data_IF_384178214256
#
_entry.id   IF_384178214256
#
_cell.length_a   1.000
_cell.length_b   1.000
_cell.length_c   1.000
_cell.angle_alpha   90.00
_cell.angle_beta   90.00
_cell.angle_gamma   90.00
#
_symmetry.space_group_name_H-M   'P 1'
#
loop_
_entity.id
_entity.type
_entity.pdbx_description
1 polymer ?
#
# COMPACT_ATOMS: atom_id res chain seq x y z
N UNK A 1 -21.51 -6.49 14.92
CA UNK A 1 -20.74 -6.45 13.48
C UNK A 1 -19.46 -6.75 13.22
N UNK A 2 -19.34 -7.68 12.18
CA UNK A 2 -18.23 -7.89 11.75
C UNK A 2 -17.30 -6.31 10.99
N UNK A 3 -15.91 -6.14 11.42
CA UNK A 3 -15.83 -4.82 10.99
C UNK A 3 -15.61 -5.62 8.96
N UNK A 4 -16.30 -4.45 8.15
CA UNK A 4 -16.58 -4.93 6.81
C UNK A 4 -14.91 -4.21 6.52
N UNK A 5 -13.70 -4.96 6.48
CA UNK A 5 -12.31 -5.20 6.15
C UNK A 5 -12.53 -4.84 4.72
N UNK A 6 -12.57 -3.24 4.37
CA UNK A 6 -12.19 -3.40 2.89
C UNK A 6 -10.78 -3.56 2.48
N UNK A 7 -10.59 -4.30 1.60
CA UNK A 7 -9.57 -4.93 1.02
C UNK A 7 -8.71 -3.96 0.56
N UNK A 8 -7.22 -4.34 1.08
CA UNK A 8 -6.56 -2.94 0.34
C UNK A 8 -6.31 -2.66 -0.75
N UNK A 9 -6.31 -1.22 -0.87
CA UNK A 9 -6.05 -0.27 -2.18
C UNK A 9 -4.84 -0.82 -2.83
N UNK A 10 -3.63 -1.09 -1.90
CA UNK A 10 -2.46 -1.83 -2.34
C UNK A 10 -1.90 -2.88 -1.29
N UNK A 11 -1.10 -4.00 -1.95
CA UNK A 11 -0.28 -5.04 -0.99
C UNK A 11 1.15 -5.13 -1.66
N UNK A 12 2.05 -5.10 -0.37
CA UNK A 12 3.38 -5.58 -1.24
C UNK A 12 3.71 -6.98 -0.66
N UNK A 13 3.53 -7.94 -1.24
CA UNK A 13 4.24 -9.36 -0.95
C UNK A 13 5.49 -10.08 -1.20
N UNK A 14 6.70 -9.37 -0.05
CA UNK A 14 7.84 -9.96 -0.54
C UNK A 14 8.21 -11.11 -0.51
N UNK A 15 7.44 -12.11 0.21
CA UNK A 15 7.79 -13.64 -0.03
C UNK A 15 6.47 -14.59 0.09
N UNK A 16 7.13 -15.52 -1.21
CA UNK A 16 6.30 -16.23 -1.78
C UNK A 16 4.92 -16.59 -1.38
N UNK A 17 5.46 -17.03 0.15
CA UNK A 17 4.36 -18.24 1.23
C UNK A 17 3.46 -16.70 1.11
N UNK A 18 3.34 -15.90 0.75
CA UNK A 18 1.98 -14.87 1.03
C UNK A 18 1.04 -15.05 -0.06
N UNK A 19 0.93 -15.28 -0.99
CA UNK A 19 0.10 -16.00 -1.81
C UNK A 19 0.20 -17.37 -2.18
N UNK A 20 -0.83 -17.08 -3.34
CA UNK A 20 -1.29 -18.88 -3.76
C UNK A 20 -1.02 -18.84 -5.44
N UNK A 21 0.03 -18.87 -6.08
CA UNK A 21 -0.48 -18.78 -7.70
C UNK A 21 -1.59 -19.91 -8.02
N UNK A 22 -2.36 -19.23 -9.05
CA UNK A 22 -3.80 -19.71 -9.33
C UNK A 22 -3.78 -19.41 -10.73
N UNK A 23 -5.08 -20.30 -11.63
CA UNK A 23 -5.35 -19.81 -12.77
C UNK A 23 -7.13 -19.06 -12.75
N UNK A 24 -7.21 -17.74 -13.00
CA UNK A 24 -8.80 -17.63 -12.97
C UNK A 24 -9.58 -17.54 -14.51
N UNK A 25 -10.67 -17.77 -14.42
CA UNK A 25 -11.93 -17.25 -15.58
C UNK A 25 -12.17 -15.75 -15.09
N UNK A 26 -11.96 -14.79 -16.35
CA UNK A 26 -12.58 -13.56 -15.87
C UNK A 26 -13.87 -13.60 -16.94
N UNK A 27 -15.22 -13.17 -16.79
CA UNK A 27 -16.16 -13.13 -17.69
C UNK A 27 -15.99 -12.20 -19.09
N UNK A 28 -14.97 -11.61 -19.43
CA UNK A 28 -14.03 -10.62 -20.49
C UNK A 28 -13.63 -11.79 -21.10
N UNK A 29 -12.99 -12.69 -21.44
CA UNK A 29 -12.06 -12.99 -21.57
C UNK A 29 -12.35 -15.25 -21.53
N UNK A 30 -12.19 -15.73 -22.73
CA UNK A 30 -12.19 -16.76 -22.64
C UNK A 30 -11.05 -17.70 -22.59
N UNK A 31 -10.41 -17.51 -22.16
CA UNK A 31 -9.13 -18.23 -21.74
C UNK A 31 -8.24 -17.80 -20.38
N UNK A 32 -8.25 -18.89 -19.15
CA UNK A 32 -7.51 -18.60 -18.18
C UNK A 32 -6.66 -17.69 -17.56
N UNK A 33 -6.43 -17.02 -16.80
CA UNK A 33 -5.66 -15.85 -16.80
C UNK A 33 -4.59 -16.45 -15.74
N UNK A 34 -3.58 -15.81 -15.80
CA UNK A 34 -2.52 -16.68 -14.57
C UNK A 34 -2.71 -15.22 -13.61
N UNK A 35 -2.76 -16.57 -12.45
CA UNK A 35 -3.59 -15.35 -10.93
C UNK A 35 -2.34 -15.58 -10.23
N UNK A 36 -2.50 -14.59 -8.76
CA UNK A 36 -2.61 -15.09 -7.79
C UNK A 36 -3.82 -14.55 -6.85
N UNK A 37 -4.22 -15.63 -5.42
CA UNK A 37 -5.12 -15.75 -4.71
C UNK A 37 -4.40 -14.84 -3.28
N UNK A 38 -4.82 -13.97 -2.94
CA UNK A 38 -4.10 -13.47 -1.77
C UNK A 38 -5.58 -12.64 -0.68
N UNK A 39 -5.73 -13.26 0.36
CA UNK A 39 -6.81 -12.49 1.52
C UNK A 39 -8.45 -12.64 0.75
N UNK A 40 -8.29 -13.71 -0.09
CA UNK A 40 -9.39 -14.21 -0.27
C UNK A 40 -9.84 -13.93 -1.64
N UNK A 41 -8.93 -13.28 -2.17
CA UNK A 41 -9.66 -12.25 -3.68
C UNK A 41 -8.29 -12.92 -4.91
N UNK A 42 -8.78 -12.74 -5.69
CA UNK A 42 -8.29 -13.09 -7.06
C UNK A 42 -7.51 -11.87 -7.82
N UNK A 43 -5.99 -11.81 -7.97
CA UNK A 43 -5.24 -10.81 -8.74
C UNK A 43 -4.50 -11.15 -9.83
N UNK A 44 -5.20 -10.53 -10.87
CA UNK A 44 -4.42 -11.04 -12.72
C UNK A 44 -3.49 -10.65 -12.56
N UNK A 45 -2.37 -11.16 -13.71
CA UNK A 45 -0.74 -11.30 -13.68
C UNK A 45 -0.99 -9.48 -14.67
N UNK A 46 -0.82 -8.89 -14.05
CA UNK A 46 -0.36 -7.33 -15.25
C UNK A 46 0.95 -7.56 -15.99
N UNK A 47 1.77 -7.29 -15.01
CA UNK A 47 3.20 -7.44 -15.93
C UNK A 47 4.36 -7.71 -14.74
N UNK A 48 5.64 -7.48 -15.18
CA UNK A 48 6.92 -7.42 -14.79
C UNK A 48 7.58 -6.49 -14.77
N UNK A 49 7.61 -5.31 -14.06
CA UNK A 49 9.12 -4.70 -13.43
C UNK A 49 9.91 -4.16 -13.32
N UNK A 50 11.14 -4.67 -13.71
CA UNK A 50 12.81 -4.62 -13.34
C UNK A 50 12.81 -3.89 -12.27
N UNK A 51 12.35 -2.28 -11.87
CA UNK A 51 12.77 -1.20 -11.38
C UNK A 51 11.72 -1.35 -10.29
N UNK A 52 11.94 -0.87 -8.78
CA UNK A 52 11.36 -0.66 -7.57
C UNK A 52 10.59 0.85 -8.25
N UNK A 53 11.46 1.66 -8.10
CA UNK A 53 10.67 3.26 -8.48
C UNK A 53 9.85 3.22 -9.86
N UNK A 54 9.84 1.93 -10.74
CA UNK A 54 9.15 1.98 -12.08
C UNK A 54 7.56 1.38 -11.47
N UNK A 55 7.82 0.59 -10.44
CA UNK A 55 6.94 -0.30 -9.42
C UNK A 55 5.77 0.66 -9.21
N UNK A 56 6.55 1.08 -8.17
CA UNK A 56 5.48 1.96 -7.38
C UNK A 56 4.62 3.46 -7.96
N UNK A 57 5.56 3.75 -9.50
CA UNK A 57 4.77 4.69 -9.80
C UNK A 57 3.89 3.99 -11.18
N UNK A 58 3.92 2.90 -11.49
CA UNK A 58 2.81 2.07 -11.97
C UNK A 58 1.72 1.56 -11.24
N UNK A 59 2.29 1.57 -9.70
CA UNK A 59 0.96 1.06 -8.86
C UNK A 59 0.30 2.42 -8.74
N UNK A 60 1.14 3.48 -8.33
CA UNK A 60 0.82 4.98 -8.01
C UNK A 60 -0.72 5.06 -9.26
N UNK A 61 -0.44 5.13 -10.81
CA UNK A 61 -0.56 4.90 -12.11
C UNK A 61 -2.39 4.38 -11.63
N UNK A 62 -2.25 3.42 -11.41
CA UNK A 62 -3.37 2.40 -11.60
C UNK A 62 -4.20 2.64 -10.34
N UNK A 63 -3.52 2.93 -9.13
CA UNK A 63 -4.89 3.40 -7.79
C UNK A 63 -5.38 4.59 -7.98
N UNK A 64 -4.80 5.35 -8.86
CA UNK A 64 -5.48 6.90 -9.01
C UNK A 64 -6.36 6.75 -10.11
N UNK A 65 -6.42 5.60 -10.75
CA UNK A 65 -7.48 5.12 -11.83
C UNK A 65 -8.80 3.80 -11.27
N UNK A 66 -8.97 3.95 -10.11
CA UNK A 66 -9.73 2.81 -9.12
C UNK A 66 -9.40 1.93 -8.97
N UNK A 67 -7.86 1.50 -9.25
CA UNK A 67 -7.80 -0.28 -9.54
C UNK A 67 -7.43 -0.93 -8.05
N UNK A 68 -7.44 -1.94 -7.57
CA UNK A 68 -7.18 -2.38 -6.50
C UNK A 68 -5.35 -3.60 -7.03
N UNK A 69 -4.66 -3.53 -6.40
CA UNK A 69 -3.48 -4.48 -6.50
C UNK A 69 -2.54 -4.92 -6.08
N UNK A 70 -1.74 -5.45 -5.76
CA UNK A 70 -0.81 -6.49 -5.23
C UNK A 70 0.89 -6.14 -6.00
N UNK A 71 1.84 -6.11 -5.54
CA UNK A 71 3.19 -5.96 -5.65
C UNK A 71 3.93 -7.46 -4.81
N UNK A 72 3.83 -7.79 -5.87
CA UNK A 72 5.16 -9.20 -5.28
C UNK A 72 6.66 -9.09 -5.95
N UNK A 73 7.54 -9.66 -4.89
CA UNK A 73 8.65 -9.68 -5.52
C UNK A 73 9.32 -11.09 -5.77
N UNK A 74 9.72 -10.48 -7.28
CA UNK A 74 10.03 -11.75 -8.38
C UNK A 74 11.51 -11.65 -8.13
N UNK A 75 12.29 -13.02 -8.90
CA UNK A 75 13.96 -12.83 -9.12
C UNK A 75 14.04 -12.05 -10.31
N UNK A 76 13.02 -11.36 -10.90
CA UNK A 76 13.17 -10.80 -12.38
C UNK A 76 13.00 -9.12 -12.33
N UNK A 77 12.57 -8.78 -10.64
CA UNK A 77 11.40 -7.81 -10.53
C UNK A 77 10.49 -7.59 -9.63
N UNK A 78 9.44 -7.11 -9.99
CA UNK A 78 8.53 -6.85 -9.16
C UNK A 78 7.45 -7.01 -9.99
N UNK A 79 6.61 -8.34 -9.85
CA UNK A 79 4.89 -8.42 -10.69
C UNK A 79 3.97 -7.67 -10.15
N UNK A 80 3.14 -6.91 -10.57
CA UNK A 80 2.35 -6.22 -10.90
C UNK A 80 0.80 -7.22 -10.82
N UNK A 81 -0.13 -7.14 -9.88
CA UNK A 81 -1.32 -8.20 -10.15
C UNK A 81 -2.51 -7.09 -10.09
N UNK A 82 -3.52 -7.16 -10.60
CA UNK A 82 -4.74 -6.53 -10.67
C UNK A 82 -5.86 -7.40 -10.21
N UNK A 83 -6.75 -6.93 -9.30
CA UNK A 83 -7.60 -7.07 -8.83
C UNK A 83 -8.70 -7.61 -9.68
N UNK A 84 -9.42 -8.57 -9.44
CA UNK A 84 -10.51 -9.30 -10.78
C UNK A 84 -11.99 -9.79 -9.68
N UNK A 85 -12.87 -8.73 -9.16
CA UNK A 85 -13.76 -8.73 -8.94
C UNK A 85 -14.89 -9.95 -8.77
N UNK A 86 -14.79 -10.28 -10.17
CA UNK A 86 -15.84 -11.46 -10.88
C UNK A 86 -15.20 -12.96 -11.29
N UNK A 87 -13.67 -12.92 -10.82
CA UNK A 87 -13.16 -14.05 -11.53
C UNK A 87 -13.39 -14.97 -10.61
N UNK A 88 -13.34 -15.86 -10.93
CA UNK A 88 -13.56 -17.62 -10.17
C UNK A 88 -12.41 -18.80 -10.66
N UNK A 89 -12.03 -19.33 -10.07
CA UNK A 89 -10.98 -20.45 -9.98
C UNK A 89 -11.41 -21.51 -11.11
N UNK A 90 -10.42 -20.89 -12.85
CA UNK A 90 -10.60 -21.85 -13.73
C UNK A 90 -10.59 -23.53 -13.38
N UNK A 91 -10.01 -24.33 -12.15
CA UNK A 91 -9.95 -25.58 -11.89
C UNK A 91 -9.99 -25.26 -10.12
N UNK A 92 -11.10 -26.48 -9.81
CA UNK A 92 -11.24 -27.00 -8.43
C UNK A 92 -9.94 -27.01 -7.79
N UNK A 93 -9.63 -26.70 -6.47
CA UNK A 93 -8.12 -26.83 -6.01
C UNK A 93 -8.73 -27.31 -4.56
N UNK A 94 -7.88 -28.05 -4.14
CA UNK A 94 -7.73 -28.32 -2.60
C UNK A 94 -7.46 -27.33 -1.93
N UNK A 95 -8.57 -26.68 -1.07
CA UNK A 95 -8.10 -25.99 0.07
C UNK A 95 -6.58 -25.69 0.20
N UNK A 96 -5.27 -24.93 0.07
CA UNK A 96 -4.53 -24.60 0.65
C UNK A 96 -4.39 -23.87 2.03
N UNK A 97 -3.48 -23.79 2.90
CA UNK A 97 -3.54 -23.27 3.96
C UNK A 97 -3.88 -22.02 4.03
N UNK A 98 -4.51 -21.01 4.78
CA UNK A 98 -4.48 -19.68 4.69
C UNK A 98 -3.77 -19.01 4.82
N UNK A 99 -3.23 -18.22 3.94
CA UNK A 99 -1.67 -17.10 4.36
C UNK A 99 -2.41 -16.08 5.39
N UNK A 100 -1.97 -16.12 6.37
CA UNK A 100 -2.46 -14.71 7.60
C UNK A 100 -2.38 -13.53 6.59
N UNK A 101 -3.82 -12.50 6.98
CA UNK A 101 -3.59 -11.37 6.19
C UNK A 101 -2.38 -10.88 7.18
N UNK A 102 -1.86 -10.07 5.55
CA UNK A 102 -1.23 -9.07 5.96
C UNK A 102 -2.38 -7.57 6.27
N UNK A 103 -1.94 -6.87 6.94
CA UNK A 103 -2.37 -5.36 7.26
C UNK A 103 -2.80 -4.52 5.88
N UNK A 104 -3.73 -3.59 5.27
CA UNK A 104 -3.64 -3.32 4.48
C UNK A 104 -2.97 -1.95 4.56
N UNK A 105 -2.14 -1.76 3.29
CA UNK A 105 -1.79 -0.44 2.62
C UNK A 105 -3.08 0.53 1.96
N UNK A 106 -2.37 1.81 2.57
CA UNK A 106 -3.16 2.89 1.57
C UNK A 106 -2.12 3.51 0.31
N UNK A 107 -2.24 3.77 -0.93
CA UNK A 107 -1.17 4.62 -1.48
C UNK A 107 -2.32 5.73 -1.74
N UNK A 108 -1.53 6.49 -0.84
CA UNK A 108 -1.99 8.45 -1.26
C UNK A 108 -1.58 8.68 -2.24
N UNK A 109 -2.11 9.37 -3.39
CA UNK A 109 -1.34 9.88 -4.88
C UNK A 109 -1.97 11.06 -4.87
N UNK A 110 -3.03 11.64 -4.07
CA UNK A 110 -3.38 13.29 -3.86
C UNK A 110 -3.47 13.48 -2.77
N UNK A 111 -3.59 14.74 -2.87
CA UNK A 111 -3.54 15.70 -1.38
C UNK A 111 -4.74 15.93 -1.13
N UNK A 112 -6.02 15.47 -1.60
CA UNK A 112 -7.57 15.69 -0.89
C UNK A 112 -7.39 14.11 -0.46
N UNK A 113 -6.59 13.36 -0.20
CA UNK A 113 -6.87 11.98 0.45
C UNK A 113 -6.61 11.95 1.51
N UNK A 114 -5.73 13.25 1.98
CA UNK A 114 -5.31 13.27 4.02
C UNK A 114 -5.17 14.77 3.98
N UNK A 115 -5.10 14.87 5.18
CA UNK A 115 -4.88 15.89 6.05
C UNK A 115 -3.47 15.64 6.36
N UNK A 116 -2.09 16.79 6.59
CA UNK A 116 -1.35 16.42 7.30
C UNK A 116 -1.73 17.58 8.60
N UNK A 117 -1.48 16.88 9.47
CA UNK A 117 -1.59 17.26 10.40
C UNK A 117 -0.47 16.50 12.21
N UNK A 118 -0.14 17.42 12.94
CA UNK A 118 0.16 16.94 14.30
C UNK A 118 -0.66 15.64 14.70
N UNK A 119 -0.50 14.65 15.38
CA UNK A 119 -0.91 13.76 15.89
C UNK A 119 -0.39 13.10 17.35
N UNK A 120 -1.21 12.67 18.79
CA UNK A 120 -0.93 12.74 19.86
C UNK A 120 -1.29 10.69 19.75
N UNK A 121 0.13 10.21 19.74
CA UNK A 121 0.11 8.67 20.30
C UNK A 121 -0.20 8.33 21.83
N UNK A 122 -0.64 7.34 22.28
CA UNK A 122 -0.46 6.97 23.79
C UNK A 122 0.69 7.16 24.31
N UNK A 123 1.14 5.93 23.80
CA UNK A 123 3.16 5.67 24.39
C UNK A 123 3.88 6.92 23.90
N UNK A 124 3.78 7.82 23.11
CA UNK A 124 5.18 8.44 23.02
C UNK A 124 4.65 9.58 24.14
N UNK A 125 6.23 10.13 23.83
CA UNK A 125 5.87 11.70 25.23
C UNK A 125 5.40 12.96 23.92
N UNK A 126 6.18 12.75 23.11
CA UNK A 126 6.29 14.04 21.92
C UNK A 126 4.95 13.87 20.96
N UNK A 127 4.33 14.99 20.43
CA UNK A 127 3.56 15.13 19.30
C UNK A 127 4.03 14.17 17.84
N UNK A 128 3.66 13.76 16.92
CA UNK A 128 4.65 13.01 15.82
C UNK A 128 3.57 13.94 14.99
N UNK A 129 4.45 14.33 13.49
CA UNK A 129 3.76 14.28 12.70
C UNK A 129 3.25 13.36 11.84
N UNK A 130 1.79 13.52 11.46
CA UNK A 130 1.33 12.82 10.93
C UNK A 130 0.15 12.74 9.59
N UNK A 131 -0.59 11.80 9.26
CA UNK A 131 -1.71 11.97 8.16
C UNK A 131 -2.79 11.97 8.79
N UNK A 132 -3.53 12.44 8.45
CA UNK A 132 -5.01 11.85 8.74
C UNK A 132 -6.16 11.96 7.79
N UNK A 133 -6.81 10.30 7.29
CA UNK A 133 -7.17 9.90 6.19
C UNK A 133 -8.83 9.97 6.68
N UNK A 134 -10.00 9.76 5.37
CA UNK A 134 -11.64 9.36 6.52
C UNK A 134 -11.14 8.31 6.99
N UNK A 135 -11.51 8.12 8.36
CA UNK A 135 -11.48 7.04 9.33
C UNK A 135 -10.16 5.99 9.82
N UNK A 136 -9.02 7.08 9.65
CA UNK A 136 -7.65 6.99 10.08
C UNK A 136 -6.52 7.48 10.18
N UNK A 137 -5.95 7.67 11.92
CA UNK A 137 -4.91 8.35 11.65
C UNK A 137 -3.87 7.50 11.20
N UNK A 138 -2.35 8.56 11.11
CA UNK A 138 -1.14 7.66 10.44
C UNK A 138 0.17 8.77 11.00
N UNK A 139 1.04 7.99 12.21
CA UNK A 139 2.24 9.11 12.25
C UNK A 139 3.47 8.79 10.54
N UNK A 140 4.16 9.78 10.65
CA UNK A 140 5.06 9.75 9.62
C UNK A 140 6.30 8.71 10.27
N UNK A 141 6.41 7.68 9.60
CA UNK A 141 7.45 6.55 9.73
C UNK A 141 8.89 6.93 9.35
N UNK A 142 9.00 7.35 8.09
CA UNK A 142 9.76 7.66 7.43
C UNK A 142 9.74 8.43 6.10
N UNK A 143 10.62 9.00 5.74
CA UNK A 143 10.89 10.02 4.16
C UNK A 143 12.11 9.53 3.72
N UNK A 144 11.84 8.71 2.21
CA UNK A 144 12.69 8.51 1.65
C UNK A 144 12.62 8.81 0.56
N UNK A 145 14.11 8.55 -0.66
CA UNK A 145 14.08 8.46 -2.40
C UNK A 145 14.11 7.33 -2.38
N UNK A 146 14.26 6.47 -1.82
CA UNK A 146 14.60 4.60 -1.93
C UNK A 146 13.30 3.99 -2.49
N UNK A 147 12.87 4.17 -3.46
CA UNK A 147 11.45 2.85 -3.79
C UNK A 147 12.03 1.60 -3.33
N UNK A 148 12.91 0.75 -3.20
CA UNK A 148 13.38 -0.47 -2.88
C UNK A 148 12.86 -0.67 -1.69
N UNK A 149 13.64 0.68 -1.11
CA UNK A 149 13.34 0.91 0.91
C UNK A 149 11.81 0.71 1.06
N UNK A 150 11.21 1.60 0.67
CA UNK A 150 9.51 2.28 0.43
C UNK A 150 9.18 0.43 0.76
N UNK A 151 9.33 -0.65 -0.45
CA UNK A 151 8.63 -1.08 -0.89
C UNK A 151 8.54 -2.43 0.10
N UNK A 152 9.94 -2.54 0.70
CA UNK A 152 10.28 -3.03 2.07
C UNK A 152 9.73 -2.84 3.69
N UNK A 153 9.62 -1.31 3.35
CA UNK A 153 9.13 -0.88 4.89
C UNK A 153 7.55 -0.99 4.86
N UNK A 154 6.95 -1.07 3.86
CA UNK A 154 5.33 -1.42 3.76
C UNK A 154 5.04 -3.10 3.69
N UNK A 155 5.69 -3.90 3.29
CA UNK A 155 5.57 -5.14 3.46
C UNK A 155 6.54 -5.84 4.80
N UNK A 156 7.39 -4.81 5.47
CA UNK A 156 7.43 -5.49 6.99
C UNK A 156 6.30 -5.20 8.13
N UNK A 157 5.81 -3.55 7.76
CA UNK A 157 4.63 -2.90 8.30
C UNK A 157 3.58 -4.03 7.97
N UNK A 158 3.11 -4.47 7.05
CA UNK A 158 1.77 -5.14 6.88
C UNK A 158 2.20 -6.61 7.61
N UNK A 159 3.29 -7.10 7.28
CA UNK A 159 3.15 -8.46 7.59
C UNK A 159 3.34 -9.08 9.43
N UNK A 160 3.20 -7.74 9.95
CA UNK A 160 3.31 -7.61 10.94
C UNK A 160 1.09 -7.18 11.83
N UNK A 161 1.20 -7.14 10.57
CA UNK A 161 -0.91 -7.12 10.89
C UNK A 161 -1.44 -5.38 11.24
N UNK A 162 0.08 -4.77 10.58
CA UNK A 162 -0.22 -3.11 10.73
C UNK A 162 -0.14 -2.70 9.49
N UNK A 163 -1.34 -1.35 9.56
CA UNK A 163 -1.92 -1.09 8.51
C UNK A 163 -0.60 0.31 8.20
N UNK A 164 -1.03 0.35 6.33
CA UNK A 164 0.14 1.13 6.67
C UNK A 164 -0.06 2.35 5.11
N UNK A 165 0.40 3.13 5.23
CA UNK A 165 0.09 4.25 4.14
C UNK A 165 1.89 4.73 3.50
N UNK A 166 1.51 4.84 2.12
CA UNK A 166 2.96 5.49 0.74
C UNK A 166 1.93 7.04 0.60
N UNK A 167 2.74 8.07 0.56
CA UNK A 167 2.40 8.99 -0.23
C UNK A 167 3.57 9.48 -1.12
N UNK A 168 3.12 9.26 -2.13
CA UNK A 168 4.52 9.30 -3.09
C UNK A 168 3.92 11.15 -3.61
N UNK A 169 5.36 11.94 -3.70
CA UNK A 169 5.80 12.94 -3.87
C UNK A 169 7.12 13.34 -4.91
N UNK A 170 6.35 12.93 -5.89
CA UNK A 170 7.31 13.30 -7.24
C UNK A 170 8.55 12.31 -6.75
N UNK A 171 8.53 10.99 -6.63
CA UNK A 171 9.93 10.15 -6.43
C UNK A 171 10.12 10.29 -4.75
N UNK A 172 9.53 10.95 -4.08
CA UNK A 172 10.22 11.13 -2.38
C UNK A 172 8.73 10.23 -2.26
N UNK A 173 8.94 9.28 -0.86
CA UNK A 173 8.15 8.58 -0.34
C UNK A 173 7.59 8.35 0.67
N UNK A 174 6.91 8.63 1.28
CA UNK A 174 6.60 8.73 2.75
C UNK A 174 5.94 7.70 3.29
N UNK A 175 6.53 6.85 3.91
CA UNK A 175 5.75 5.34 4.47
C UNK A 175 5.35 6.15 5.99
N UNK A 176 4.52 5.77 6.28
CA UNK A 176 3.37 5.80 7.32
C UNK A 176 2.80 4.48 8.25
N UNK A 177 2.47 4.40 9.53
CA UNK A 177 1.77 3.32 10.33
C UNK A 177 0.60 4.08 10.51
N UNK A 178 -0.28 3.39 11.08
CA UNK A 178 -1.39 3.25 11.22
C UNK A 178 -1.38 3.62 12.95
N UNK A 179 -2.04 4.45 13.58
CA UNK A 179 -1.83 4.90 14.84
C UNK A 179 -3.97 5.34 15.20
N UNK A 180 -4.46 4.06 15.21
CA UNK A 180 -6.00 4.38 15.54
C UNK A 180 -6.35 4.93 16.58
N UNK A 181 -5.84 4.65 17.65
CA UNK A 181 -5.57 5.21 19.30
C UNK A 181 -5.13 7.26 18.89
N UNK A 182 -4.16 7.57 18.11
CA UNK A 182 -3.79 8.74 17.73
C UNK A 182 -5.27 9.62 18.65
N UNK A 183 -4.77 11.01 18.88
CA UNK A 183 -5.50 11.72 18.22
C UNK A 183 -4.86 12.90 18.00
N UNK A 184 -5.59 13.91 17.16
CA UNK A 184 -5.29 14.88 16.21
C UNK A 184 -5.35 16.06 16.99
N UNK A 185 -4.54 16.93 17.02
CA UNK A 185 -4.15 18.02 17.11
C UNK A 185 -4.17 19.02 16.53
N UNK A 186 -5.05 20.38 17.36
CA UNK A 186 -5.14 21.47 16.34
C UNK A 186 -4.59 22.74 16.16
N UNK A 187 -3.25 22.68 17.04
CA UNK A 187 -2.77 23.95 17.06
C UNK A 187 -1.07 23.01 17.52
N UNK A 188 -0.36 22.15 16.93
CA UNK A 188 0.63 21.90 17.03
C UNK A 188 1.40 22.24 15.07
N UNK A 189 2.57 22.69 15.37
CA UNK A 189 3.09 22.59 14.07
C UNK A 189 4.66 21.99 13.70
N UNK A 190 4.69 20.78 14.36
CA UNK A 190 5.67 20.03 14.02
C UNK A 190 5.68 19.56 12.58
N UNK A 191 4.43 18.78 12.29
CA UNK A 191 4.41 18.40 10.52
C UNK A 191 4.75 19.96 9.54
N UNK A 192 5.01 21.35 9.89
CA UNK A 192 4.84 22.27 9.28
C UNK A 192 7.15 22.13 8.89
N UNK A 193 7.26 21.48 9.87
CA UNK A 193 8.83 21.50 9.48
C UNK A 193 9.23 20.48 8.35
N UNK A 194 8.25 19.21 8.61
CA UNK A 194 8.67 18.76 7.68
C UNK A 194 8.04 18.35 6.35
N UNK A 195 7.06 19.32 6.51
CA UNK A 195 5.95 19.78 5.08
C UNK A 195 7.20 20.43 4.54
N UNK A 196 7.63 21.54 4.95
CA UNK A 196 8.39 22.96 4.63
C UNK A 196 9.44 22.45 3.17
N UNK A 197 9.95 20.79 3.87
CA UNK A 197 10.84 20.56 3.15
C UNK A 197 10.27 20.38 1.85
N UNK A 198 9.03 19.64 1.73
CA UNK A 198 8.74 19.04 0.55
C UNK A 198 8.85 21.07 -0.81
N UNK A 199 8.22 22.27 -0.21
CA UNK A 199 8.83 23.41 -1.06
C UNK A 199 10.36 23.41 -1.36
N UNK A 200 10.65 23.16 -0.20
CA UNK A 200 12.51 22.76 -0.59
C UNK A 200 13.00 22.34 -1.68
N UNK A 201 12.54 20.99 -1.09
CA UNK A 201 13.17 19.72 -2.48
C UNK A 201 12.54 20.15 -3.87
N UNK A 202 11.22 20.66 -3.79
CA UNK A 202 10.29 20.82 -5.05
C UNK A 202 11.04 22.15 -5.51
N UNK A 203 11.31 22.71 -4.81
CA UNK A 203 12.47 24.23 -5.54
C UNK A 203 13.82 23.84 -5.88
N UNK A 204 14.51 22.78 -5.59
CA UNK A 204 16.05 22.58 -5.98
C UNK A 204 15.77 21.43 -7.37
N UNK A 205 14.60 20.66 -7.51
CA UNK A 205 14.91 20.31 -8.20
C UNK A 205 13.92 20.50 -9.87
N UNK A 206 13.87 22.06 -9.85
CA UNK A 206 13.71 22.51 -11.36
C UNK A 206 14.71 23.35 -12.01
#
# INVERSE_FOLDING_TARGET
MKPVTMPATFAVLAKRSQYQSCHINTPDLDQPLAAIEFDQNFYSFFQTISSSAKALSMAAKLISRGDRLVVTNLSKGYGIWIYEPKAKLAKARKRSKQVKVAGACQMLTSREQYQARDIRVPDIDLPLPGLVTDGQNFSMFKMTTDASETLELVAKITQRGEQAAIVDFKNIFLVCVAEPDAQVLESVNVSRGFLQSESKVLSVAS
#
